data_IF_737322185024
#
_entry.id   IF_737322185024
#
_cell.length_a   1.000
_cell.length_b   1.000
_cell.length_c   1.000
_cell.angle_alpha   90.00
_cell.angle_beta   90.00
_cell.angle_gamma   90.00
#
_symmetry.space_group_name_H-M   'P 1'
#
loop_
_entity.id
_entity.type
_entity.pdbx_description
1 polymer ?
#
# COMPACT_ATOMS: atom_id res chain seq x y z
N UNK A 1 2.04 -11.84 -14.24
CA UNK A 1 1.07 -12.63 -12.93
C UNK A 1 1.26 -11.21 -12.42
N UNK A 2 0.03 -10.89 -11.86
CA UNK A 2 -0.35 -9.70 -10.62
C UNK A 2 0.38 -10.75 -9.49
N UNK A 3 0.98 -10.25 -8.53
CA UNK A 3 1.31 -10.60 -7.37
C UNK A 3 -0.10 -9.23 -6.46
N UNK A 4 -0.26 -9.60 -5.26
CA UNK A 4 -0.91 -9.35 -4.04
C UNK A 4 0.11 -8.42 -3.23
N UNK A 5 0.42 -7.71 -2.79
CA UNK A 5 0.98 -6.93 -2.00
C UNK A 5 0.48 -6.34 -0.30
N UNK A 6 0.80 -6.79 0.88
CA UNK A 6 -0.40 -6.12 1.79
C UNK A 6 1.06 -4.74 2.18
N UNK A 7 0.27 -3.89 2.95
CA UNK A 7 0.89 -2.76 3.04
C UNK A 7 0.21 -2.00 4.39
N UNK A 8 1.05 -1.99 5.36
CA UNK A 8 0.40 -1.38 6.45
C UNK A 8 0.70 0.62 6.35
N UNK A 9 0.12 1.71 6.37
CA UNK A 9 0.23 3.08 5.95
C UNK A 9 -0.39 3.76 7.35
N UNK A 10 0.36 4.70 7.02
CA UNK A 10 -0.46 5.84 7.86
C UNK A 10 -1.07 7.02 6.91
N UNK A 11 -2.10 7.35 6.98
CA UNK A 11 -3.30 8.36 5.91
C UNK A 11 -2.39 9.79 6.45
N UNK A 12 -2.91 10.60 5.83
CA UNK A 12 -2.38 11.89 5.58
C UNK A 12 -3.13 12.08 6.32
N UNK A 13 -3.86 12.07 7.50
CA UNK A 13 -5.07 12.24 8.49
C UNK A 13 -4.70 11.77 9.99
N UNK A 14 -3.53 11.24 9.79
CA UNK A 14 -2.86 10.76 10.88
C UNK A 14 -3.63 9.17 11.41
N UNK A 15 -4.51 8.40 10.66
CA UNK A 15 -4.87 7.09 11.26
C UNK A 15 -3.95 6.08 10.63
N UNK A 16 -3.98 5.26 11.65
CA UNK A 16 -3.18 4.09 10.68
C UNK A 16 -4.15 2.83 10.41
N UNK A 17 -3.85 2.02 9.12
CA UNK A 17 -4.81 1.31 8.67
C UNK A 17 -3.40 0.05 8.29
N UNK A 18 -3.96 -0.70 8.26
CA UNK A 18 -2.95 -2.19 8.45
C UNK A 18 -3.92 -3.07 7.65
N UNK A 19 -3.04 -4.14 6.95
CA UNK A 19 -3.70 -5.19 6.28
C UNK A 19 -4.06 -4.63 5.14
N UNK A 20 -3.86 -3.39 3.80
CA UNK A 20 -4.46 -3.14 3.04
C UNK A 20 -3.77 -3.98 2.05
N UNK A 21 -4.22 -4.60 1.03
CA UNK A 21 -4.03 -5.16 -0.09
C UNK A 21 -4.74 -4.84 -1.17
N UNK A 22 -2.96 -4.66 -1.86
CA UNK A 22 -2.71 -3.98 -3.16
C UNK A 22 -2.17 -5.11 -4.14
N UNK A 23 -2.58 -5.12 -5.59
CA UNK A 23 -2.50 -6.00 -6.77
C UNK A 23 -1.74 -5.09 -7.39
N UNK A 24 -0.37 -5.73 -8.21
CA UNK A 24 0.49 -4.88 -9.11
C UNK A 24 1.32 -6.24 -9.72
N UNK A 25 2.22 -5.78 -10.54
CA UNK A 25 3.05 -6.75 -11.43
C UNK A 25 4.45 -7.16 -10.39
N UNK A 26 4.65 -5.53 -9.75
CA UNK A 26 5.67 -5.48 -8.42
C UNK A 26 5.34 -4.27 -7.60
N UNK A 27 5.98 -4.40 -6.11
CA UNK A 27 5.97 -3.78 -5.19
C UNK A 27 5.81 -2.18 -5.43
N UNK A 28 5.98 -1.80 -6.64
CA UNK A 28 6.22 -0.50 -7.13
C UNK A 28 5.18 0.42 -7.91
N UNK A 29 4.69 -0.89 -8.57
CA UNK A 29 2.94 -0.52 -8.84
C UNK A 29 2.03 -0.39 -7.65
N UNK A 30 2.00 -1.65 -6.82
CA UNK A 30 1.28 -1.60 -5.75
C UNK A 30 1.72 -0.29 -4.96
N UNK A 31 2.70 0.10 -4.80
CA UNK A 31 2.79 1.61 -4.06
C UNK A 31 2.07 2.37 -4.89
N UNK A 32 2.42 2.74 -5.75
CA UNK A 32 1.68 3.57 -7.14
C UNK A 32 0.22 3.25 -6.80
N UNK A 33 -0.60 2.65 -6.56
CA UNK A 33 -1.69 2.25 -6.87
C UNK A 33 -2.30 2.71 -4.96
N UNK A 34 -1.66 2.13 -4.33
CA UNK A 34 -1.25 2.41 -2.90
C UNK A 34 -1.70 3.95 -2.30
N UNK A 35 -0.74 4.71 -3.08
CA UNK A 35 -0.62 6.38 -3.23
C UNK A 35 -1.75 7.14 -4.03
N UNK A 36 -2.22 6.57 -4.85
CA UNK A 36 -3.50 6.72 -5.62
C UNK A 36 -5.05 6.78 -4.71
N UNK A 37 -4.87 5.69 -3.88
CA UNK A 37 -5.63 5.23 -2.89
C UNK A 37 -6.29 5.68 -1.90
N UNK A 38 -5.29 6.07 -1.39
CA UNK A 38 -4.63 6.89 0.27
C UNK A 38 -2.91 8.28 -0.29
N UNK A 39 -3.58 8.78 -0.56
CA UNK A 39 -3.04 10.32 -1.00
C UNK A 39 -2.32 10.71 0.10
N UNK A 40 -1.30 10.77 -0.12
CA UNK A 40 -0.23 11.49 0.78
C UNK A 40 -0.16 10.50 2.55
N UNK A 41 -0.94 9.06 2.27
CA UNK A 41 -0.07 8.14 3.15
C UNK A 41 1.18 8.24 3.19
N UNK A 42 1.54 7.83 4.37
CA UNK A 42 3.13 6.91 4.64
C UNK A 42 3.19 5.65 4.57
N UNK A 43 3.83 4.78 3.89
CA UNK A 43 4.30 3.40 3.98
C UNK A 43 4.66 3.19 5.27
N UNK A 44 4.38 2.31 6.22
CA UNK A 44 5.17 1.90 6.98
C UNK A 44 5.73 0.41 7.12
N UNK A 45 4.97 0.07 6.14
CA UNK A 45 5.78 -1.67 6.05
C UNK A 45 4.87 -2.41 4.96
N UNK A 46 5.61 -2.79 3.98
CA UNK A 46 5.19 -3.73 2.54
C UNK A 46 5.60 -5.14 2.62
N UNK A 47 4.50 -6.04 2.11
CA UNK A 47 5.29 -7.14 2.16
C UNK A 47 4.68 -8.22 0.95
N UNK A 48 5.06 -8.76 0.11
CA UNK A 48 4.27 -9.92 -0.39
C UNK A 48 3.05 -10.79 0.37
N UNK A 49 1.81 -10.91 -0.23
CA UNK A 49 0.78 -12.10 0.27
C UNK A 49 1.20 -13.23 0.32
#
# INVERSE_FOLDING_TARGET
MNQKFVFRIKTFKGGVIDNVLIEGRNIDEARYRLQQRYPGCTIMSARPK
#
